data_IF_016443590931
#
_entry.id   IF_016443590931
#
_cell.length_a   1.000
_cell.length_b   1.000
_cell.length_c   1.000
_cell.angle_alpha   90.00
_cell.angle_beta   90.00
_cell.angle_gamma   90.00
#
_symmetry.space_group_name_H-M   'P 1'
#
loop_
_entity.id
_entity.type
_entity.pdbx_description
1 polymer ?
#
# COMPACT_ATOMS: atom_id res chain seq x y z
N UNK A 1 -2.36 21.69 23.26
CA UNK A 1 -2.01 20.28 23.50
C UNK A 1 -2.51 19.04 23.09
N UNK A 2 -2.79 19.57 21.59
CA UNK A 2 -3.79 18.00 21.72
C UNK A 2 -3.24 17.12 20.88
N UNK A 3 -2.53 15.98 21.15
CA UNK A 3 -2.40 14.82 20.54
C UNK A 3 -3.26 13.96 19.83
N UNK A 4 -3.07 14.67 18.39
CA UNK A 4 -3.97 13.44 17.67
C UNK A 4 -3.19 12.38 17.27
N UNK A 5 -3.89 10.97 18.20
CA UNK A 5 -3.95 9.61 17.94
C UNK A 5 -4.52 9.54 16.44
N UNK A 6 -3.58 9.13 16.48
CA UNK A 6 -3.20 8.00 14.81
C UNK A 6 -4.37 6.83 14.86
N UNK A 7 -4.98 6.77 14.77
CA UNK A 7 -6.37 5.76 14.61
C UNK A 7 -6.35 5.55 13.50
N UNK A 8 -5.50 4.28 13.52
CA UNK A 8 -5.01 2.89 12.31
C UNK A 8 -6.58 2.55 11.97
N UNK A 9 -7.36 3.27 11.12
CA UNK A 9 -8.51 3.21 10.54
C UNK A 9 -8.83 1.87 9.86
N UNK A 10 -9.23 0.73 10.36
CA UNK A 10 -9.28 -0.49 9.63
C UNK A 10 -10.25 -0.06 8.47
N UNK A 11 -10.54 -0.03 7.56
CA UNK A 11 -11.16 0.44 5.77
C UNK A 11 -12.52 -0.94 6.16
N UNK A 12 -13.67 -0.50 7.14
CA UNK A 12 -14.36 -2.00 7.00
C UNK A 12 -15.94 -1.03 5.55
N UNK A 13 -15.47 -1.25 4.43
CA UNK A 13 -16.37 -1.10 3.28
C UNK A 13 -17.48 -1.92 3.93
N UNK A 14 -17.73 -1.46 4.79
CA UNK A 14 -19.75 -2.41 5.07
C UNK A 14 -20.54 -1.63 3.68
N UNK A 15 -20.49 -2.77 2.85
CA UNK A 15 -21.47 -2.42 1.63
C UNK A 15 -23.06 -3.26 2.27
N UNK A 16 -23.65 -2.04 2.29
CA UNK A 16 -25.40 -2.61 2.60
C UNK A 16 -26.09 -4.16 2.62
N UNK A 17 -26.24 -4.92 3.14
CA UNK A 17 -26.92 -5.99 2.73
C UNK A 17 -28.36 -5.48 2.17
N UNK A 18 -28.25 -6.46 0.84
CA UNK A 18 -29.29 -6.89 0.12
C UNK A 18 -29.19 -8.23 0.37
N UNK A 19 -30.08 -8.57 1.34
CA UNK A 19 -30.58 -9.84 1.76
C UNK A 19 -31.67 -10.55 0.55
N UNK A 20 -31.18 -11.40 -0.31
CA UNK A 20 -32.65 -11.80 -0.99
C UNK A 20 -31.97 -12.72 -1.91
N UNK A 21 -32.43 -14.15 -2.01
CA UNK A 21 -32.42 -15.46 -3.04
C UNK A 21 -31.28 -16.16 -3.27
N UNK A 22 -31.04 -17.23 -2.48
CA UNK A 22 -30.19 -18.24 -2.54
C UNK A 22 -30.17 -18.87 -4.52
N UNK A 23 -29.45 -17.91 -4.81
CA UNK A 23 -29.27 -18.75 -6.26
C UNK A 23 -27.98 -19.24 -6.56
N UNK A 24 -27.77 -20.12 -6.63
CA UNK A 24 -26.53 -20.52 -6.94
C UNK A 24 -25.21 -19.66 -7.48
N UNK A 25 -24.66 -19.39 -6.00
CA UNK A 25 -23.39 -17.97 -6.44
C UNK A 25 -22.44 -19.03 -7.51
N UNK A 26 -22.54 -18.29 -8.54
CA UNK A 26 -21.28 -19.30 -9.41
C UNK A 26 -20.37 -19.54 -8.73
N UNK A 27 -19.70 -20.68 -8.37
CA UNK A 27 -18.77 -20.98 -8.04
C UNK A 27 -17.34 -19.97 -8.70
N UNK A 28 -16.65 -19.62 -7.52
CA UNK A 28 -15.19 -18.97 -8.11
C UNK A 28 -14.41 -19.55 -8.82
N UNK A 29 -14.07 -19.23 -10.13
CA UNK A 29 -13.52 -19.79 -11.44
C UNK A 29 -12.30 -20.06 -10.70
N UNK A 30 -11.07 -20.91 -11.50
CA UNK A 30 -9.76 -19.89 -11.40
C UNK A 30 -9.62 -18.95 -11.73
N UNK A 31 -9.89 -18.71 -13.25
CA UNK A 31 -9.29 -17.55 -13.69
C UNK A 31 -9.91 -16.54 -12.99
N UNK A 32 -10.80 -16.42 -12.20
CA UNK A 32 -11.12 -15.16 -10.91
C UNK A 32 -10.20 -15.12 -10.20
N UNK A 33 -9.82 -16.03 -9.62
CA UNK A 33 -9.16 -16.25 -8.58
C UNK A 33 -7.51 -15.78 -8.82
N UNK A 34 -6.98 -16.18 -10.30
CA UNK A 34 -5.90 -15.28 -10.31
C UNK A 34 -6.09 -13.92 -10.59
N UNK A 35 -7.10 -13.43 -11.45
CA UNK A 35 -7.40 -12.39 -11.59
C UNK A 35 -7.02 -11.48 -10.40
N UNK A 36 -7.71 -11.65 -9.40
CA UNK A 36 -8.04 -11.42 -7.94
C UNK A 36 -6.34 -11.70 -7.44
N UNK A 37 -5.56 -12.55 -7.59
CA UNK A 37 -4.13 -12.34 -7.11
C UNK A 37 -3.21 -11.35 -8.15
N UNK A 38 -3.64 -11.79 -9.12
CA UNK A 38 -2.73 -10.34 -10.07
C UNK A 38 -3.22 -9.07 -9.75
N UNK A 39 -4.10 -8.71 -9.32
CA UNK A 39 -4.53 -7.45 -8.87
C UNK A 39 -3.91 -7.17 -7.49
N UNK A 40 -4.05 -7.84 -6.61
CA UNK A 40 -3.45 -7.54 -5.15
C UNK A 40 -1.54 -8.14 -5.02
N UNK A 41 -1.20 -8.60 -5.98
CA UNK A 41 0.25 -8.62 -6.19
C UNK A 41 0.39 -7.06 -7.24
N UNK A 42 -0.44 -6.45 -7.94
CA UNK A 42 0.38 -5.49 -8.73
C UNK A 42 -0.15 -4.11 -7.26
N UNK A 43 -0.91 -4.48 -6.46
CA UNK A 43 -1.32 -3.32 -5.27
C UNK A 43 -0.31 -3.54 -4.51
N UNK A 44 0.62 -4.53 -3.91
CA UNK A 44 1.56 -4.66 -3.29
C UNK A 44 3.08 -4.18 -3.62
N UNK A 45 2.91 -4.64 -5.23
CA UNK A 45 4.30 -4.21 -5.78
C UNK A 45 4.36 -2.10 -5.81
N UNK A 46 2.96 -1.72 -5.83
CA UNK A 46 2.65 -0.32 -5.82
C UNK A 46 2.77 0.33 -4.64
N UNK A 47 2.53 -0.77 -3.34
CA UNK A 47 3.00 -0.30 -2.13
C UNK A 47 4.22 -0.34 -1.87
N UNK A 48 5.47 -1.74 -2.12
CA UNK A 48 6.53 -1.69 -1.57
C UNK A 48 7.20 -0.23 -2.88
N UNK A 49 6.79 0.20 -3.72
CA UNK A 49 7.11 1.17 -4.57
C UNK A 49 7.68 2.24 -3.71
N UNK A 50 5.93 3.05 -3.43
CA UNK A 50 5.72 3.66 -2.28
C UNK A 50 6.79 4.04 -0.91
N UNK A 51 6.95 2.51 -0.75
CA UNK A 51 7.85 2.40 0.72
C UNK A 51 9.30 2.62 0.59
N UNK A 52 10.43 2.20 -0.60
CA UNK A 52 11.01 2.59 -0.80
C UNK A 52 11.26 3.99 -1.65
N UNK A 53 10.37 4.60 -2.10
CA UNK A 53 10.60 5.98 -2.55
C UNK A 53 10.53 7.12 -0.73
N UNK A 54 10.21 6.22 -0.20
CA UNK A 54 9.63 6.81 1.33
C UNK A 54 11.05 6.73 1.65
N UNK A 55 11.77 5.50 2.02
CA UNK A 55 12.90 5.32 2.11
C UNK A 55 13.89 6.28 1.73
N UNK A 56 14.13 6.12 0.23
CA UNK A 56 14.88 7.15 -0.59
C UNK A 56 14.65 8.77 -0.75
N UNK A 57 13.83 9.00 0.35
CA UNK A 57 13.53 10.28 0.35
C UNK A 57 14.31 10.63 1.64
N UNK A 58 14.54 9.92 2.40
CA UNK A 58 14.92 9.91 3.87
C UNK A 58 16.52 9.83 4.19
N UNK A 59 16.65 8.43 3.61
CA UNK A 59 18.11 7.71 3.98
C UNK A 59 19.08 8.24 2.73
N UNK A 60 18.65 8.19 1.58
CA UNK A 60 19.31 8.40 0.36
C UNK A 60 19.60 9.99 -0.03
N UNK A 61 18.78 10.98 1.09
CA UNK A 61 18.45 12.34 0.63
C UNK A 61 19.96 12.68 1.77
N UNK A 62 20.84 13.32 0.94
CA UNK A 62 22.12 14.03 1.48
C UNK A 62 21.63 15.34 2.83
N UNK A 63 21.11 15.99 2.68
CA UNK A 63 20.24 16.60 3.62
C UNK A 63 20.13 16.36 4.92
N UNK A 64 19.57 14.80 5.16
CA UNK A 64 19.03 14.46 6.41
C UNK A 64 20.40 13.01 6.52
N UNK A 65 21.24 12.87 6.09
CA UNK A 65 22.62 12.29 6.61
C UNK A 65 22.40 11.09 7.17
N UNK A 66 21.58 9.97 5.83
CA UNK A 66 21.63 8.60 6.31
C UNK A 66 20.28 8.70 7.40
N UNK A 67 18.94 9.38 7.49
CA UNK A 67 18.02 9.90 8.52
C UNK A 67 18.19 10.16 9.79
N UNK A 68 19.56 10.08 10.13
CA UNK A 68 19.86 11.09 11.23
C UNK A 68 19.07 11.99 11.53
N UNK A 69 19.79 12.77 10.37
CA UNK A 69 19.44 14.36 10.55
C UNK A 69 17.87 14.55 10.47
N UNK A 70 17.18 14.01 9.92
CA UNK A 70 16.06 13.61 9.91
C UNK A 70 15.02 13.40 10.78
N UNK A 71 15.70 12.34 11.78
CA UNK A 71 15.02 12.32 13.55
C UNK A 71 15.14 13.13 14.12
N UNK A 72 16.13 14.12 13.85
CA UNK A 72 16.23 14.99 14.73
C UNK A 72 15.51 16.60 14.71
N UNK A 73 15.32 16.50 13.17
CA UNK A 73 13.94 17.54 12.64
C UNK A 73 12.80 17.31 12.87
N UNK A 74 12.19 15.82 12.81
CA UNK A 74 11.19 15.36 13.28
C UNK A 74 10.79 15.69 14.63
N UNK A 75 12.02 15.46 15.67
CA UNK A 75 11.61 15.65 17.06
C UNK A 75 11.50 16.92 17.93
N UNK A 76 12.01 17.94 16.67
CA UNK A 76 12.04 19.55 16.95
C UNK A 76 10.83 20.33 16.11
N UNK A 77 10.26 19.10 14.87
CA UNK A 77 9.26 19.92 14.25
C UNK A 77 7.43 20.57 15.01
N UNK A 78 7.25 21.80 14.60
CA UNK A 78 6.43 22.33 15.06
C UNK A 78 6.74 23.54 16.42
N UNK A 79 8.21 23.06 16.98
CA UNK A 79 8.33 23.91 18.13
C UNK A 79 9.26 24.75 17.57
N UNK A 80 9.43 26.16 17.52
CA UNK A 80 10.12 27.38 17.39
C UNK A 80 11.29 27.35 17.70
N UNK A 81 11.31 26.96 19.67
CA UNK A 81 12.60 27.54 20.35
C UNK A 81 13.92 26.00 19.84
N UNK A 82 13.12 24.67 20.06
CA UNK A 82 13.71 23.25 19.40
C UNK A 82 14.28 23.53 18.00
N UNK A 83 13.60 23.86 17.09
CA UNK A 83 14.02 24.27 15.86
C UNK A 83 15.16 25.11 16.07
N UNK A 84 15.30 25.95 16.45
CA UNK A 84 16.55 27.10 16.59
C UNK A 84 17.65 26.24 17.37
N UNK A 85 17.69 25.53 18.71
CA UNK A 85 18.29 24.85 19.26
C UNK A 85 19.14 24.35 18.47
N UNK A 86 18.12 23.11 17.98
CA UNK A 86 18.86 22.26 16.33
C UNK A 86 19.44 22.78 15.18
N UNK A 87 19.78 23.97 14.91
CA UNK A 87 19.74 24.66 14.00
C UNK A 87 19.22 24.31 12.75
N UNK A 88 18.20 23.86 12.72
CA UNK A 88 17.45 23.26 11.56
C UNK A 88 17.06 24.43 10.25
N UNK A 89 18.19 24.20 9.33
CA UNK A 89 18.13 25.17 8.19
C UNK A 89 16.89 25.43 7.66
N UNK A 90 16.43 26.20 6.54
CA UNK A 90 15.19 26.42 5.74
C UNK A 90 14.98 25.13 4.60
N UNK A 91 16.58 25.05 4.31
CA UNK A 91 16.85 23.74 3.44
C UNK A 91 16.62 22.44 4.37
N UNK A 92 16.83 22.48 4.85
CA UNK A 92 16.22 21.10 5.99
C UNK A 92 14.68 20.99 5.86
N UNK A 93 13.81 22.22 6.63
CA UNK A 93 12.64 22.26 6.41
C UNK A 93 11.85 22.04 5.34
N UNK A 94 12.36 22.84 4.07
CA UNK A 94 11.70 22.35 2.58
C UNK A 94 11.60 21.02 2.33
N UNK A 95 12.89 20.30 2.36
CA UNK A 95 13.46 19.16 2.30
C UNK A 95 12.26 17.97 3.30
N UNK A 96 12.45 18.43 4.66
CA UNK A 96 11.30 17.69 5.59
C UNK A 96 9.73 17.68 5.51
N UNK A 97 9.16 18.95 4.99
CA UNK A 97 7.61 19.42 4.51
C UNK A 97 7.42 18.08 3.50
N UNK A 98 8.54 18.54 1.68
CA UNK A 98 8.18 17.30 0.96
C UNK A 98 7.91 15.70 1.70
N UNK A 99 9.08 15.59 2.96
CA UNK A 99 8.31 13.77 3.27
C UNK A 99 7.33 13.69 3.87
N UNK A 100 6.98 15.02 4.41
CA UNK A 100 5.10 15.17 5.56
C UNK A 100 4.32 14.87 4.36
N UNK A 101 4.66 15.89 3.51
CA UNK A 101 3.52 16.01 2.49
C UNK A 101 3.12 14.26 1.24
N UNK A 102 4.40 13.95 1.25
CA UNK A 102 4.08 12.68 0.53
C UNK A 102 3.73 11.49 1.29
N UNK A 103 3.86 11.97 2.77
CA UNK A 103 3.70 10.78 4.00
C UNK A 103 2.03 10.80 3.54
N UNK A 104 1.25 12.45 3.95
CA UNK A 104 -0.06 12.70 3.94
C UNK A 104 -0.73 12.16 2.54
N UNK A 105 -0.17 11.99 1.60
CA UNK A 105 -0.72 11.79 0.22
C UNK A 105 -1.12 10.24 0.23
N UNK A 106 -0.28 9.86 1.19
CA UNK A 106 0.05 8.25 0.38
C UNK A 106 -1.65 7.44 0.87
N UNK A 107 -2.42 7.90 1.93
CA UNK A 107 -3.87 6.91 2.03
C UNK A 107 -4.82 7.27 1.64
N UNK A 108 -4.51 8.33 0.35
CA UNK A 108 -5.09 8.60 -1.00
C UNK A 108 -4.77 8.09 -1.85
N UNK A 109 -3.52 8.17 -2.62
CA UNK A 109 -3.01 7.55 -3.51
C UNK A 109 -3.15 6.02 -3.49
N UNK A 110 -2.88 5.12 -2.74
CA UNK A 110 -3.36 4.04 -2.46
C UNK A 110 -5.03 3.99 -2.26
N UNK A 111 -4.92 4.50 -1.67
CA UNK A 111 -7.13 3.98 -1.92
C UNK A 111 -7.22 4.14 -3.78
N UNK A 112 -6.83 5.47 -4.06
CA UNK A 112 -7.06 5.34 -5.69
C UNK A 112 -6.83 4.56 -6.68
N UNK A 113 -5.04 3.86 -6.18
CA UNK A 113 -4.53 2.76 -7.12
C UNK A 113 -5.31 1.50 -6.77
N UNK A 114 -5.75 1.50 -5.69
CA UNK A 114 -6.63 0.50 -5.29
C UNK A 114 -8.12 0.06 -6.03
N UNK A 115 -8.52 1.11 -5.80
CA UNK A 115 -9.97 1.56 -6.35
C UNK A 115 -9.63 1.02 -7.91
N UNK A 116 -9.00 1.58 -8.80
CA UNK A 116 -8.91 1.94 -10.28
C UNK A 116 -8.00 0.24 -10.60
N UNK A 117 -7.53 -0.61 -10.33
CA UNK A 117 -7.42 -1.63 -10.41
C UNK A 117 -8.71 -2.97 -9.92
N UNK A 118 -9.41 -2.21 -9.32
CA UNK A 118 -10.80 -2.65 -8.95
C UNK A 118 -11.86 -3.04 -9.82
N UNK A 119 -12.01 -1.50 -10.30
CA UNK A 119 -12.62 -1.08 -11.66
C UNK A 119 -12.35 -1.38 -12.81
N UNK A 120 -11.28 -1.70 -12.74
CA UNK A 120 -10.76 -2.09 -14.53
C UNK A 120 -11.13 -3.19 -14.45
N UNK A 121 -12.01 -3.47 -15.62
CA UNK A 121 -12.55 -4.89 -16.34
C UNK A 121 -11.87 -5.76 -17.07
N UNK A 122 -10.42 -5.22 -17.39
CA UNK A 122 -9.25 -5.80 -18.03
C UNK A 122 -8.57 -6.22 -17.01
N UNK A 123 -8.49 -5.68 -15.21
CA UNK A 123 -7.78 -6.26 -14.52
C UNK A 123 -8.36 -6.97 -13.75
N UNK A 124 -9.69 -6.90 -12.95
CA UNK A 124 -10.61 -7.75 -12.60
C UNK A 124 -11.78 -7.09 -12.50
N UNK A 125 -12.27 -6.37 -12.33
CA UNK A 125 -13.70 -5.68 -12.90
C UNK A 125 -14.41 -5.88 -11.22
N UNK A 126 -15.51 -4.95 -10.81
CA UNK A 126 -15.79 -4.80 -9.69
C UNK A 126 -16.86 -5.87 -8.83
N UNK A 127 -17.17 -6.43 -10.07
CA UNK A 127 -18.40 -7.78 -10.07
C UNK A 127 -17.58 -8.78 -9.55
N UNK A 128 -16.05 -9.12 -10.26
CA UNK A 128 -15.44 -10.32 -9.54
C UNK A 128 -14.83 -10.05 -8.27
N UNK A 129 -14.48 -8.82 -8.29
CA UNK A 129 -13.87 -8.39 -6.45
C UNK A 129 -14.81 -9.22 -5.76
N UNK A 130 -15.53 -8.28 -5.88
CA UNK A 130 -17.14 -8.56 -4.36
C UNK A 130 -17.47 -10.53 -4.32
N UNK A 131 -17.55 -10.95 -6.14
CA UNK A 131 -17.55 -12.28 -5.46
C UNK A 131 -16.52 -13.30 -4.93
N UNK A 132 -14.97 -13.11 -5.27
CA UNK A 132 -13.95 -13.42 -4.78
C UNK A 132 -13.87 -13.19 -3.54
N UNK A 133 -14.07 -11.98 -3.46
CA UNK A 133 -13.55 -11.37 -1.53
C UNK A 133 -15.06 -12.39 -0.64
N UNK A 134 -16.18 -11.95 -1.29
CA UNK A 134 -17.24 -12.77 -0.08
C UNK A 134 -17.19 -14.53 0.08
N UNK A 135 -16.80 -15.10 -1.25
CA UNK A 135 -16.30 -16.15 -1.39
C UNK A 135 -15.03 -16.64 -0.67
N UNK A 136 -14.16 -16.06 -0.17
CA UNK A 136 -12.87 -16.11 0.54
C UNK A 136 -12.98 -15.99 2.19
N UNK A 137 -14.11 -15.16 2.06
CA UNK A 137 -14.30 -14.94 3.84
C UNK A 137 -15.58 -16.72 4.23
N UNK A 138 -16.30 -16.84 3.07
CA UNK A 138 -16.74 -18.26 3.73
C UNK A 138 -16.18 -19.40 3.50
N UNK A 139 -14.96 -19.36 2.92
CA UNK A 139 -14.04 -20.75 2.39
C UNK A 139 -12.96 -20.56 2.51
N UNK A 140 -12.71 -21.20 4.12
CA UNK A 140 -11.00 -21.49 4.04
C UNK A 140 -10.02 -21.63 3.39
N UNK A 141 -10.26 -22.77 2.63
CA UNK A 141 -9.56 -23.76 1.65
C UNK A 141 -9.49 -22.57 0.41
N UNK A 142 -10.73 -22.18 0.10
CA UNK A 142 -10.36 -21.26 -1.69
C UNK A 142 -9.51 -20.06 -1.35
N UNK A 143 -9.64 -19.65 0.10
CA UNK A 143 -8.52 -18.82 0.67
C UNK A 143 -7.31 -18.85 0.67
N UNK A 144 -6.76 -20.13 1.16
CA UNK A 144 -5.52 -21.01 0.88
C UNK A 144 -5.09 -20.55 -0.21
N UNK A 145 -5.95 -21.73 -0.97
CA UNK A 145 -5.40 -20.99 -3.00
C UNK A 145 -5.26 -20.18 -3.26
N UNK A 146 -5.73 -19.05 -2.84
CA UNK A 146 -5.89 -17.66 -3.36
C UNK A 146 -4.33 -17.00 -2.81
N UNK A 147 -4.70 -17.55 -1.42
CA UNK A 147 -2.79 -16.90 -0.65
C UNK A 147 -1.88 -17.84 -1.33
N UNK A 148 -1.45 -19.00 -1.82
CA UNK A 148 -0.35 -19.51 -2.70
C UNK A 148 -0.77 -18.90 -3.90
N UNK A 149 -1.42 -18.81 -4.77
CA UNK A 149 -1.23 -17.79 -5.90
C UNK A 149 -0.85 -16.96 -6.16
N UNK A 150 -1.00 -16.44 -4.98
CA UNK A 150 -0.21 -14.41 -4.62
C UNK A 150 1.08 -14.85 -4.15
N UNK A 151 1.06 -15.77 -3.29
CA UNK A 151 2.82 -16.02 -3.05
C UNK A 151 3.74 -17.10 -3.90
N UNK A 152 3.17 -17.28 -5.09
CA UNK A 152 3.75 -18.42 -6.07
C UNK A 152 4.15 -16.99 -7.02
N UNK A 153 3.58 -15.85 -7.44
CA UNK A 153 3.32 -14.70 -8.88
C UNK A 153 4.67 -13.83 -8.02
N UNK A 154 4.38 -13.54 -6.31
CA UNK A 154 5.14 -12.95 -5.76
C UNK A 154 7.21 -13.63 -6.18
N UNK A 155 6.81 -14.65 -6.06
CA UNK A 155 7.93 -15.87 -6.03
C UNK A 155 8.63 -15.36 -7.23
N UNK A 156 8.01 -15.48 -8.14
CA UNK A 156 8.19 -15.89 -9.58
C UNK A 156 8.61 -14.11 -10.21
N UNK A 157 8.28 -13.25 -10.04
CA UNK A 157 8.37 -11.70 -10.18
C UNK A 157 9.80 -11.55 -9.33
N UNK A 158 9.90 -11.60 -8.07
CA UNK A 158 11.38 -11.78 -7.56
C UNK A 158 12.52 -12.20 -8.20
N UNK A 159 12.37 -13.76 -8.52
CA UNK A 159 13.09 -14.26 -9.42
C UNK A 159 13.48 -13.81 -10.93
N UNK A 160 13.22 -13.08 -11.35
CA UNK A 160 13.05 -12.44 -13.10
C UNK A 160 13.44 -10.84 -12.64
N UNK A 161 13.36 -10.83 -11.13
CA UNK A 161 14.12 -8.97 -11.32
C UNK A 161 15.71 -9.25 -10.67
N UNK A 162 16.04 -10.52 -9.66
CA UNK A 162 16.93 -10.82 -9.88
C UNK A 162 17.81 -11.46 -11.18
N UNK A 163 17.14 -11.80 -11.85
CA UNK A 163 18.08 -12.30 -13.47
C UNK A 163 18.38 -11.36 -14.05
N UNK A 164 17.31 -10.32 -14.21
CA UNK A 164 17.90 -9.14 -15.03
C UNK A 164 18.65 -8.16 -14.73
N UNK A 165 19.22 -8.29 -12.72
CA UNK A 165 19.99 -7.59 -12.25
C UNK A 165 21.48 -8.45 -12.27
N UNK A 166 21.59 -9.27 -12.73
CA UNK A 166 22.98 -10.31 -12.98
C UNK A 166 23.65 -10.46 -14.07
N UNK A 167 22.32 -10.28 -15.08
CA UNK A 167 22.60 -10.36 -16.40
C UNK A 167 23.19 -8.82 -17.37
N UNK A 168 23.49 -7.93 -16.73
CA UNK A 168 24.63 -7.03 -16.93
C UNK A 168 25.75 -6.91 -16.30
#
# INVERSE_FOLDING_TARGET
MTMKKIMLFGIFFSFLGLSGHAQDADAVTDEELKMYAKMEVEFSNFLNSRTEKMKSMIVENEIFQGGARYNEIKAAWGDEVKMTESKVTEEEKAAYTLVQDFQDSQQEVLKEFKTDLIMDEEVLGAGTYNKVLAATKENPALKAKLDGMIDEMKSKQAAEKVQVKDGI
#
